data_IF_299543751234
#
_entry.id   IF_299543751234
#
_cell.length_a   1.000
_cell.length_b   1.000
_cell.length_c   1.000
_cell.angle_alpha   90.00
_cell.angle_beta   90.00
_cell.angle_gamma   90.00
#
_symmetry.space_group_name_H-M   'P 1'
#
loop_
_entity.id
_entity.type
_entity.pdbx_description
1 polymer ?
#
# COMPACT_ATOMS: atom_id res chain seq x y z
N UNK A 1 -22.70 -37.44 -52.27
CA UNK A 1 -21.93 -37.57 -51.24
C UNK A 1 -21.75 -35.97 -50.70
N UNK A 2 -22.63 -35.96 -50.10
CA UNK A 2 -22.85 -34.69 -49.39
C UNK A 2 -22.09 -34.68 -48.08
N UNK A 3 -21.36 -33.79 -47.58
CA UNK A 3 -20.42 -33.89 -46.45
C UNK A 3 -21.58 -33.11 -45.66
N UNK A 4 -22.34 -33.45 -44.62
CA UNK A 4 -22.64 -32.80 -43.52
C UNK A 4 -22.07 -31.95 -43.08
N UNK A 5 -21.61 -30.73 -42.92
CA UNK A 5 -20.76 -29.86 -42.15
C UNK A 5 -21.22 -29.72 -40.68
N UNK A 6 -20.63 -30.17 -40.16
CA UNK A 6 -21.26 -30.86 -38.06
C UNK A 6 -21.07 -29.28 -37.86
N UNK A 7 -22.49 -28.51 -38.29
CA UNK A 7 -22.49 -26.48 -37.88
C UNK A 7 -22.26 -26.55 -36.14
N UNK A 8 -22.70 -27.68 -35.32
CA UNK A 8 -22.71 -27.82 -33.85
C UNK A 8 -21.73 -27.87 -33.02
N UNK A 9 -20.89 -28.70 -33.78
CA UNK A 9 -19.44 -29.40 -33.03
C UNK A 9 -18.96 -27.45 -33.15
N UNK A 10 -18.94 -27.12 -34.12
CA UNK A 10 -18.05 -25.59 -34.15
C UNK A 10 -18.94 -24.55 -33.20
N UNK A 11 -19.67 -24.93 -32.70
CA UNK A 11 -20.25 -23.93 -32.22
C UNK A 11 -20.01 -24.17 -30.77
N UNK A 12 -19.74 -25.52 -30.30
CA UNK A 12 -19.58 -25.79 -29.13
C UNK A 12 -18.23 -25.77 -28.63
N UNK A 13 -17.51 -25.23 -29.68
CA UNK A 13 -16.10 -25.22 -29.64
C UNK A 13 -15.95 -23.22 -29.32
N UNK A 14 -16.51 -22.87 -30.24
CA UNK A 14 -16.35 -21.33 -29.44
C UNK A 14 -16.65 -20.97 -28.70
N UNK A 15 -18.30 -21.77 -28.17
CA UNK A 15 -18.08 -21.50 -26.49
C UNK A 15 -18.07 -21.81 -26.05
N UNK A 16 -16.73 -23.14 -25.97
CA UNK A 16 -15.93 -23.41 -25.12
C UNK A 16 -14.89 -22.34 -24.96
N UNK A 17 -13.95 -21.88 -26.14
CA UNK A 17 -13.33 -20.71 -25.90
C UNK A 17 -13.46 -18.87 -25.59
N UNK A 18 -14.86 -18.78 -25.57
CA UNK A 18 -15.10 -17.81 -24.89
C UNK A 18 -15.00 -17.99 -23.50
N UNK A 19 -15.99 -18.93 -22.91
CA UNK A 19 -15.92 -19.42 -21.22
C UNK A 19 -14.54 -19.48 -21.07
N UNK A 20 -13.38 -20.03 -21.65
CA UNK A 20 -11.86 -20.01 -21.39
C UNK A 20 -11.15 -18.44 -21.56
N UNK A 21 -11.63 -17.89 -22.19
CA UNK A 21 -10.88 -16.35 -22.20
C UNK A 21 -12.45 -15.81 -20.89
N UNK A 22 -12.84 -16.06 -20.50
CA UNK A 22 -13.50 -15.41 -19.65
C UNK A 22 -12.98 -15.94 -18.05
N UNK A 23 -12.77 -17.07 -18.04
CA UNK A 23 -11.87 -17.62 -16.68
C UNK A 23 -10.44 -17.36 -16.76
N UNK A 24 -9.67 -16.94 -17.76
CA UNK A 24 -8.94 -16.55 -18.26
C UNK A 24 -9.11 -14.51 -17.19
N UNK A 25 -10.17 -13.91 -18.49
CA UNK A 25 -9.69 -12.68 -17.42
C UNK A 25 -10.42 -12.52 -16.27
N UNK A 26 -11.07 -13.41 -15.22
CA UNK A 26 -10.82 -13.55 -14.14
C UNK A 26 -10.16 -14.07 -13.39
N UNK A 27 -9.48 -14.86 -13.71
CA UNK A 27 -8.19 -15.13 -13.31
C UNK A 27 -6.89 -14.12 -12.91
N UNK A 28 -6.87 -13.48 -14.10
CA UNK A 28 -5.93 -12.25 -14.46
C UNK A 28 -6.60 -10.75 -13.16
N UNK A 29 -7.97 -10.87 -13.49
CA UNK A 29 -8.40 -9.56 -12.57
C UNK A 29 -7.89 -10.05 -11.18
N UNK A 30 -8.13 -11.00 -10.83
CA UNK A 30 -8.16 -11.87 -9.38
C UNK A 30 -6.29 -11.90 -9.13
N UNK A 31 -5.55 -11.88 -9.91
CA UNK A 31 -4.20 -11.25 -9.44
C UNK A 31 -3.58 -9.86 -9.04
N UNK A 32 -4.91 -9.06 -9.80
CA UNK A 32 -4.48 -7.69 -9.18
C UNK A 32 -5.05 -7.47 -8.17
N UNK A 33 -4.67 -7.87 -7.00
CA UNK A 33 -5.25 -7.47 -5.80
C UNK A 33 -5.60 -6.31 -5.61
N UNK A 34 -7.16 -5.95 -4.92
CA UNK A 34 -7.32 -4.22 -4.62
C UNK A 34 -6.27 -3.86 -3.37
N UNK A 35 -5.28 -3.23 -3.69
CA UNK A 35 -4.48 -2.50 -2.63
C UNK A 35 -5.35 -1.88 -1.81
N UNK A 36 -5.89 -2.38 -0.70
CA UNK A 36 -6.53 -1.81 0.53
C UNK A 36 -5.78 -1.25 1.15
N UNK A 37 -6.01 0.37 0.82
CA UNK A 37 -5.31 1.19 1.94
C UNK A 37 -5.12 0.98 3.00
N UNK A 38 -3.90 0.25 3.42
CA UNK A 38 -3.71 -0.22 5.33
C UNK A 38 -3.58 1.26 5.70
N UNK A 39 -4.42 1.11 7.05
CA UNK A 39 -4.18 2.44 8.08
C UNK A 39 -2.74 2.43 8.48
N UNK A 40 -1.79 1.13 8.17
CA UNK A 40 -0.40 1.24 8.78
C UNK A 40 0.05 1.48 7.60
N UNK A 41 0.59 2.73 7.17
CA UNK A 41 1.74 3.26 5.64
C UNK A 41 1.20 2.77 4.78
N UNK A 42 1.58 3.06 4.01
CA UNK A 42 1.83 2.29 1.83
C UNK A 42 2.33 0.99 2.12
N UNK A 43 2.57 0.74 2.91
CA UNK A 43 3.61 -0.94 3.36
C UNK A 43 3.64 -1.59 4.25
N UNK A 44 2.81 -1.09 4.98
CA UNK A 44 2.71 -2.33 6.22
C UNK A 44 3.52 -1.90 7.33
N UNK A 45 4.76 -1.00 7.40
CA UNK A 45 5.59 -0.64 8.29
C UNK A 45 4.89 0.09 9.25
N UNK A 46 5.86 -0.39 10.53
CA UNK A 46 6.08 -0.03 11.65
C UNK A 46 6.45 1.57 11.85
N UNK A 47 6.18 2.39 12.81
CA UNK A 47 6.77 3.37 12.94
C UNK A 47 7.51 2.90 14.06
N UNK A 48 9.26 3.41 13.79
CA UNK A 48 10.03 3.05 14.43
C UNK A 48 9.88 3.32 15.78
N UNK A 49 10.35 2.85 16.98
CA UNK A 49 10.21 3.20 18.52
C UNK A 49 10.99 4.52 18.83
N UNK A 50 11.77 4.39 18.03
CA UNK A 50 12.64 5.92 18.11
C UNK A 50 12.55 6.88 18.31
N UNK A 51 11.46 7.04 17.09
CA UNK A 51 10.59 7.97 16.87
C UNK A 51 9.65 8.38 17.73
N UNK A 52 9.19 7.78 18.57
CA UNK A 52 7.78 7.61 19.35
C UNK A 52 8.31 8.23 20.92
N UNK A 53 9.62 7.23 21.43
CA UNK A 53 9.93 7.26 22.22
C UNK A 53 11.39 7.81 22.76
N UNK A 54 12.04 8.32 21.94
CA UNK A 54 13.46 8.66 21.92
C UNK A 54 13.34 10.04 22.26
N UNK A 55 14.50 10.47 23.06
CA UNK A 55 14.99 12.06 23.30
C UNK A 55 14.77 12.70 22.48
N UNK A 56 13.62 14.06 22.27
CA UNK A 56 13.41 14.91 21.48
C UNK A 56 14.98 15.91 21.08
N UNK A 57 15.38 16.29 20.06
CA UNK A 57 16.38 17.10 19.91
C UNK A 57 16.05 18.85 20.50
N UNK A 58 14.86 19.08 20.67
CA UNK A 58 14.83 19.90 21.38
C UNK A 58 13.20 20.04 22.00
N UNK A 59 13.34 20.37 23.58
CA UNK A 59 12.17 20.58 23.96
C UNK A 59 12.30 21.46 25.15
N UNK A 60 10.95 22.41 26.22
CA UNK A 60 10.43 23.30 26.41
C UNK A 60 11.32 24.41 26.11
N UNK A 61 10.77 24.45 24.63
CA UNK A 61 11.47 25.80 24.28
C UNK A 61 10.13 27.03 25.13
N UNK A 62 11.30 27.91 25.17
CA UNK A 62 10.71 29.70 25.85
C UNK A 62 11.03 30.56 24.96
N UNK A 63 10.61 31.97 25.09
CA UNK A 63 10.54 32.69 24.03
C UNK A 63 11.03 34.02 25.48
N UNK A 64 12.12 35.09 25.30
CA UNK A 64 12.08 36.06 26.13
C UNK A 64 11.04 37.23 25.96
N UNK A 65 10.81 37.78 26.59
CA UNK A 65 9.14 38.47 26.36
C UNK A 65 8.94 39.78 25.38
N UNK A 66 11.08 40.46 25.04
CA UNK A 66 10.77 41.03 23.90
C UNK A 66 10.93 40.18 22.68
N UNK A 67 10.78 39.12 22.64
CA UNK A 67 10.68 38.18 21.42
C UNK A 67 12.37 38.03 20.86
N UNK A 68 13.26 38.92 21.26
CA UNK A 68 14.76 38.69 20.78
C UNK A 68 15.23 37.44 21.10
N UNK A 69 15.12 36.27 21.98
CA UNK A 69 15.86 35.29 22.15
C UNK A 69 14.29 34.10 22.45
N UNK A 70 15.08 32.90 21.92
CA UNK A 70 14.25 32.12 22.36
C UNK A 70 15.28 30.95 23.07
N UNK A 71 15.09 30.09 23.95
CA UNK A 71 15.43 28.86 24.86
C UNK A 71 15.12 27.82 24.55
N UNK A 72 16.12 26.39 24.58
CA UNK A 72 15.29 25.03 25.05
C UNK A 72 15.80 24.26 25.21
N UNK A 73 15.54 23.22 25.79
CA UNK A 73 16.61 21.96 26.09
C UNK A 73 16.84 21.13 24.85
N UNK A 74 18.12 20.63 25.26
CA UNK A 74 19.14 19.71 24.20
C UNK A 74 19.54 18.33 24.73
N UNK A 75 19.37 17.46 24.50
CA UNK A 75 20.34 16.03 24.94
C UNK A 75 21.47 16.24 24.92
N UNK A 76 22.53 15.77 25.87
CA UNK A 76 23.96 15.81 25.76
C UNK A 76 24.23 14.07 25.31
N UNK A 77 24.99 14.55 24.80
CA UNK A 77 25.21 12.89 24.38
C UNK A 77 23.80 11.65 24.14
N UNK A 78 23.15 12.35 23.32
CA UNK A 78 21.62 11.76 23.12
C UNK A 78 21.14 11.73 24.42
N UNK A 79 21.57 11.97 25.38
CA UNK A 79 20.70 12.14 27.35
C UNK A 79 20.30 13.18 27.07
N UNK A 80 18.73 13.12 28.17
CA UNK A 80 17.82 13.99 28.42
C UNK A 80 17.59 13.80 29.82
N UNK A 81 18.05 14.27 30.86
CA UNK A 81 17.75 14.17 32.14
C UNK A 81 16.83 14.63 32.89
#
# INVERSE_FOLDING_TARGET
MRRSRDHSFSDHIKKLSGLLLLISMLILLSRYGYSSPSPLGEDGSLIPRQILFGNPDKTSVKISPDGSRISYLAPVNGVLN
#
